data_IF_870483280028
#
_entry.id   IF_870483280028
#
_cell.length_a   1.000
_cell.length_b   1.000
_cell.length_c   1.000
_cell.angle_alpha   90.00
_cell.angle_beta   90.00
_cell.angle_gamma   90.00
#
_symmetry.space_group_name_H-M   'P 1'
#
loop_
_entity.id
_entity.type
_entity.pdbx_description
1 polymer ?
#
# COMPACT_ATOMS: atom_id res chain seq x y z
N UNK A 1 27.16 -16.14 -8.63
CA UNK A 1 27.12 -17.00 -7.40
C UNK A 1 25.48 -17.38 -6.79
N UNK A 2 24.66 -17.63 -7.71
CA UNK A 2 23.35 -17.99 -6.74
C UNK A 2 23.48 -19.24 -6.17
N UNK A 3 22.92 -19.28 -5.26
CA UNK A 3 22.91 -20.64 -3.83
C UNK A 3 24.00 -20.73 -2.69
N UNK A 4 25.08 -19.34 -3.03
CA UNK A 4 26.05 -19.52 -1.82
C UNK A 4 25.31 -18.59 -0.28
N UNK A 5 25.49 -18.56 0.55
CA UNK A 5 25.42 -18.10 1.74
C UNK A 5 26.21 -16.88 1.81
N UNK A 6 25.96 -15.91 2.59
CA UNK A 6 25.12 -15.22 2.68
C UNK A 6 23.96 -15.11 1.84
N UNK A 7 22.57 -15.21 1.88
CA UNK A 7 21.66 -15.15 1.32
C UNK A 7 21.26 -13.73 1.42
N UNK A 8 21.03 -12.82 1.10
CA UNK A 8 20.79 -11.19 1.01
C UNK A 8 20.37 -10.33 0.30
N UNK A 9 18.72 -9.46 0.36
CA UNK A 9 18.09 -8.87 -0.52
C UNK A 9 19.44 -7.94 -1.07
N UNK A 10 19.34 -7.41 -2.25
CA UNK A 10 19.66 -6.05 -2.72
C UNK A 10 19.63 -5.90 -3.95
N UNK A 11 20.16 -4.60 -4.55
CA UNK A 11 19.92 -4.43 -5.58
C UNK A 11 20.42 -5.33 -7.00
N UNK A 12 19.20 -5.43 -8.06
CA UNK A 12 19.70 -6.11 -9.23
C UNK A 12 19.73 -4.64 -10.11
N UNK A 13 19.79 -5.87 -11.36
CA UNK A 13 20.14 -4.74 -12.44
C UNK A 13 19.43 -3.59 -12.87
N UNK A 14 17.99 -3.76 -12.70
CA UNK A 14 17.05 -2.63 -12.77
C UNK A 14 17.07 -2.16 -11.40
N UNK A 15 17.98 -1.79 -10.43
CA UNK A 15 18.33 -1.08 -9.73
C UNK A 15 19.66 -0.12 -9.94
N UNK A 16 20.13 -0.43 -10.87
CA UNK A 16 21.56 0.50 -11.26
C UNK A 16 21.40 1.25 -12.39
N UNK A 17 21.89 2.37 -12.21
CA UNK A 17 22.35 3.55 -13.37
C UNK A 17 21.29 4.31 -13.87
N UNK A 18 20.94 4.12 -14.43
CA UNK A 18 19.25 5.15 -15.37
C UNK A 18 18.31 3.97 -15.12
N UNK A 19 18.62 2.72 -14.77
CA UNK A 19 17.14 1.72 -15.33
C UNK A 19 16.41 2.12 -14.07
N UNK A 20 16.66 2.49 -12.56
CA UNK A 20 15.43 3.02 -11.75
C UNK A 20 14.78 3.63 -12.21
N UNK A 21 14.95 4.73 -12.95
CA UNK A 21 14.16 6.13 -13.56
C UNK A 21 13.36 5.57 -14.20
N UNK A 22 13.71 4.69 -15.73
CA UNK A 22 13.29 3.96 -16.63
C UNK A 22 11.75 3.15 -16.58
N UNK A 23 12.19 2.37 -15.26
CA UNK A 23 11.33 1.67 -14.65
C UNK A 23 10.52 1.65 -13.96
N UNK A 24 10.33 2.87 -13.44
CA UNK A 24 9.78 3.56 -12.54
C UNK A 24 8.89 4.53 -12.86
N UNK A 25 7.74 4.53 -12.16
CA UNK A 25 6.79 5.69 -12.50
C UNK A 25 6.89 6.77 -10.99
N UNK A 26 6.03 8.10 -11.44
CA UNK A 26 6.14 8.65 -10.46
C UNK A 26 4.59 9.57 -10.22
N UNK A 27 3.26 8.70 -9.98
CA UNK A 27 2.67 9.70 -9.93
C UNK A 27 2.29 11.12 -9.26
N UNK A 28 1.59 11.25 -10.17
CA UNK A 28 1.66 13.04 -9.48
C UNK A 28 -0.10 13.63 -10.18
N UNK A 29 -0.63 14.89 -9.00
CA UNK A 29 -1.53 15.14 -9.47
C UNK A 29 -1.75 15.81 -11.38
N UNK A 30 -2.99 15.72 -11.57
CA UNK A 30 -2.90 16.40 -13.27
C UNK A 30 -2.41 17.75 -13.32
N UNK A 31 -2.95 18.46 -12.30
CA UNK A 31 -2.44 20.13 -12.29
C UNK A 31 -0.90 20.21 -12.06
N UNK A 32 0.08 19.27 -11.65
CA UNK A 32 0.89 19.57 -11.54
C UNK A 32 1.70 18.96 -13.00
N UNK A 33 1.18 17.52 -13.38
CA UNK A 33 1.71 17.11 -14.50
C UNK A 33 1.90 18.63 -15.92
N UNK A 34 0.58 19.29 -15.45
CA UNK A 34 0.24 19.95 -16.43
C UNK A 34 1.19 21.39 -16.37
N UNK A 35 1.03 22.03 -14.88
CA UNK A 35 2.31 23.12 -14.79
C UNK A 35 3.83 23.01 -14.97
N UNK A 36 4.22 21.18 -15.78
CA UNK A 36 5.24 20.94 -16.15
C UNK A 36 6.46 20.66 -14.81
N UNK A 37 6.03 20.40 -13.69
CA UNK A 37 6.73 19.58 -12.56
C UNK A 37 7.82 18.94 -12.94
N UNK A 38 8.11 17.97 -14.00
CA UNK A 38 9.11 17.81 -14.16
C UNK A 38 10.22 18.17 -14.05
N UNK A 39 10.14 19.55 -14.59
CA UNK A 39 11.37 20.19 -14.84
C UNK A 39 12.09 20.83 -13.47
N UNK A 40 11.06 21.38 -12.70
CA UNK A 40 11.31 21.40 -11.14
C UNK A 40 11.81 20.21 -10.25
N UNK A 41 11.26 19.34 -10.72
CA UNK A 41 11.52 17.44 -9.76
C UNK A 41 13.11 17.34 -10.56
N UNK A 42 13.48 17.64 -11.30
CA UNK A 42 14.80 16.94 -12.06
C UNK A 42 14.71 15.44 -12.39
N UNK A 43 13.83 15.13 -12.36
CA UNK A 43 13.36 13.39 -12.72
C UNK A 43 13.62 13.16 -14.29
N UNK A 44 14.25 11.87 -14.25
CA UNK A 44 14.14 11.19 -15.31
C UNK A 44 12.64 9.84 -15.57
N UNK A 45 12.31 10.08 -14.15
CA UNK A 45 11.17 8.88 -14.08
C UNK A 45 9.62 9.33 -15.32
N UNK A 46 9.01 8.52 -15.51
CA UNK A 46 7.96 8.82 -16.03
C UNK A 46 6.67 9.15 -15.31
N UNK A 47 6.30 10.33 -15.61
CA UNK A 47 4.75 10.96 -14.43
C UNK A 47 3.70 10.73 -15.06
N UNK A 48 2.94 10.32 -14.34
CA UNK A 48 1.79 9.98 -14.36
C UNK A 48 0.40 10.83 -13.67
N UNK A 49 -0.27 11.14 -14.53
CA UNK A 49 -1.36 12.19 -13.33
C UNK A 49 -2.38 11.13 -13.15
N UNK A 50 -2.34 11.22 -11.67
CA UNK A 50 -3.89 10.35 -11.02
C UNK A 50 -4.95 10.88 -11.25
N UNK A 51 -6.17 10.15 -12.01
CA UNK A 51 -7.13 10.07 -11.87
C UNK A 51 -8.49 9.42 -11.58
N UNK A 52 -10.14 9.62 -11.45
CA UNK A 52 -10.58 8.63 -10.88
C UNK A 52 -10.97 9.08 -9.78
N UNK A 53 -10.25 9.81 -8.93
CA UNK A 53 -10.43 9.78 -7.36
C UNK A 53 -11.38 10.02 -6.87
N UNK A 54 -12.22 11.13 -7.56
CA UNK A 54 -13.79 11.93 -6.72
C UNK A 54 -15.24 10.68 -7.37
N UNK A 55 -15.24 9.96 -8.02
CA UNK A 55 -16.04 9.08 -8.77
C UNK A 55 -15.69 7.90 -7.64
N UNK A 56 -14.79 6.98 -7.29
CA UNK A 56 -15.16 5.82 -6.65
C UNK A 56 -15.90 6.16 -5.60
N UNK A 57 -16.36 4.84 -5.33
CA UNK A 57 -17.29 4.22 -4.42
C UNK A 57 -16.87 2.91 -3.32
N UNK A 58 -17.55 2.50 -2.49
CA UNK A 58 -17.06 0.80 -1.90
C UNK A 58 -17.33 0.02 -2.75
N UNK A 59 -18.81 0.27 -3.34
CA UNK A 59 -18.76 -0.64 -4.45
C UNK A 59 -17.80 -1.12 -5.65
N UNK A 60 -16.99 -0.29 -5.85
CA UNK A 60 -15.69 -0.56 -6.90
C UNK A 60 -14.26 -0.87 -6.68
N UNK A 61 -14.59 -1.11 -5.35
CA UNK A 61 -13.68 -2.35 -4.73
C UNK A 61 -13.55 -3.77 -4.82
N UNK A 62 -12.30 -4.57 -5.17
CA UNK A 62 -12.42 -5.45 -5.92
C UNK A 62 -13.31 -6.94 -4.91
N UNK A 63 -12.94 -6.67 -3.74
CA UNK A 63 -13.39 -8.11 -2.75
C UNK A 63 -13.78 -7.25 -1.67
N UNK A 64 -13.90 -5.96 -1.30
CA UNK A 64 -14.42 -5.18 0.12
C UNK A 64 -15.21 -4.67 -0.22
N UNK A 65 -16.28 -4.94 -0.38
CA UNK A 65 -17.53 -3.94 -0.90
C UNK A 65 -18.50 -3.61 0.40
N UNK A 66 -18.25 -4.21 1.42
CA UNK A 66 -19.67 -4.41 2.19
C UNK A 66 -20.03 -2.60 2.87
N UNK A 67 -20.83 -2.53 3.56
CA UNK A 67 -21.06 -1.08 3.96
C UNK A 67 -22.41 -1.56 5.41
N UNK A 68 -21.63 -2.45 6.10
CA UNK A 68 -22.79 -3.00 7.22
C UNK A 68 -22.77 -1.26 8.37
N UNK A 69 -24.20 -1.46 9.27
CA UNK A 69 -24.36 -0.61 10.14
C UNK A 69 -23.31 -0.92 11.61
N UNK A 70 -22.53 -0.04 11.70
CA UNK A 70 -21.74 -0.01 12.83
C UNK A 70 -22.25 0.46 14.01
N UNK A 71 -22.25 0.13 14.89
CA UNK A 71 -22.24 1.10 16.33
C UNK A 71 -21.22 0.94 17.67
N UNK A 72 -21.21 1.59 18.19
CA UNK A 72 -20.08 1.66 19.04
C UNK A 72 -20.21 2.35 20.75
N UNK A 73 -20.35 1.46 21.74
CA UNK A 73 -21.31 2.05 22.80
C UNK A 73 -20.38 2.51 23.50
N UNK A 74 -20.85 4.25 24.12
CA UNK A 74 -19.39 5.28 24.27
C UNK A 74 -19.29 4.77 25.73
N UNK A 75 -20.17 3.90 26.78
CA UNK A 75 -20.18 3.31 27.80
C UNK A 75 -18.80 2.67 28.13
N UNK A 76 -18.22 1.79 27.73
CA UNK A 76 -17.42 0.39 27.32
C UNK A 76 -16.96 0.22 25.98
N UNK A 77 -16.84 0.92 24.92
CA UNK A 77 -16.22 0.70 23.74
C UNK A 77 -16.86 -0.66 22.88
N UNK A 78 -17.63 -1.47 23.24
CA UNK A 78 -17.94 -2.72 22.90
C UNK A 78 -18.71 -2.21 21.26
N UNK A 79 -18.19 -2.99 20.34
CA UNK A 79 -18.62 -2.29 18.79
C UNK A 79 -18.83 -3.40 18.17
N UNK A 80 -20.44 -3.42 17.02
CA UNK A 80 -21.25 -4.19 17.19
C UNK A 80 -21.34 -3.71 15.45
N UNK A 81 -21.41 -4.87 14.87
CA UNK A 81 -21.65 -5.34 13.34
C UNK A 81 -22.90 -5.87 12.45
N UNK A 82 -23.65 -4.75 12.33
CA UNK A 82 -25.38 -5.80 12.19
C UNK A 82 -26.08 -6.19 13.27
N UNK A 83 -26.05 -5.55 14.60
CA UNK A 83 -26.32 -5.92 15.92
C UNK A 83 -24.73 -7.25 16.29
N UNK A 84 -24.54 -7.90 15.36
CA UNK A 84 -23.62 -8.47 16.22
C UNK A 84 -22.10 -8.00 16.83
N UNK A 85 -21.78 -8.22 18.15
CA UNK A 85 -20.47 -8.01 18.59
C UNK A 85 -19.31 -8.33 17.99
N UNK A 86 -18.60 -7.58 17.64
CA UNK A 86 -17.25 -7.61 16.82
C UNK A 86 -16.59 -7.67 18.50
N UNK A 87 -15.69 -9.11 18.58
CA UNK A 87 -14.63 -9.20 19.30
C UNK A 87 -13.67 -10.66 18.65
N UNK A 88 -12.31 -10.55 19.12
CA UNK A 88 -11.43 -11.53 19.12
C UNK A 88 -10.80 -11.86 20.34
N UNK A 89 -10.29 -12.77 20.64
CA UNK A 89 -9.33 -12.96 21.54
C UNK A 89 -8.05 -12.67 20.84
N UNK A 90 -7.11 -11.85 21.94
CA UNK A 90 -5.60 -12.27 21.40
C UNK A 90 -4.89 -12.93 21.09
N UNK A 91 -4.21 -13.58 20.58
CA UNK A 91 -3.07 -14.25 20.13
C UNK A 91 -1.82 -14.18 20.80
N UNK A 92 -0.96 -15.41 20.45
CA UNK A 92 0.32 -15.18 21.61
C UNK A 92 0.91 -15.69 20.25
N UNK A 93 0.46 -16.19 19.19
CA UNK A 93 1.20 -16.73 18.15
C UNK A 93 0.59 -16.36 16.77
N UNK A 94 1.58 -16.15 15.77
CA UNK A 94 1.39 -15.67 14.31
C UNK A 94 2.08 -16.26 13.09
N UNK A 95 1.60 -16.93 12.06
CA UNK A 95 2.43 -17.36 11.05
C UNK A 95 3.21 -16.46 10.66
N UNK A 96 4.50 -16.55 10.04
CA UNK A 96 5.19 -15.78 9.19
C UNK A 96 5.89 -14.76 10.20
N UNK A 97 6.33 -15.42 11.42
CA UNK A 97 6.66 -14.48 12.11
C UNK A 97 8.48 -15.07 12.94
N UNK A 98 8.37 -15.28 13.18
CA UNK A 98 10.18 -15.65 14.39
C UNK A 98 10.47 -16.43 13.66
N UNK A 99 9.97 -16.94 13.16
CA UNK A 99 10.78 -18.55 11.74
C UNK A 99 11.04 -17.55 10.53
N UNK A 100 11.06 -16.73 10.11
CA UNK A 100 11.23 -16.31 8.80
C UNK A 100 12.16 -15.22 8.62
N UNK A 101 11.78 -14.44 10.37
CA UNK A 101 12.64 -12.82 10.36
C UNK A 101 13.93 -12.97 11.56
N UNK A 102 15.14 -13.12 10.91
CA UNK A 102 16.09 -12.63 12.37
C UNK A 102 16.32 -11.52 12.47
N UNK A 103 15.78 -10.94 13.42
CA UNK A 103 16.27 -9.70 14.18
C UNK A 103 17.43 -9.57 14.93
#
# INVERSE_FOLDING_TARGET
VHGAEPTRYGPDWGATGAAPAALSTTFVSAAALDAGISRTLGTRRRLIAVRGTRSIRRDDLARNRTVPEIDVSPEDGTVTLDGQVLRSDPVTEVPLSRRYLLA
#
